data_IF_163396591998
#
_entry.id   IF_163396591998
#
_cell.length_a   1.000
_cell.length_b   1.000
_cell.length_c   1.000
_cell.angle_alpha   90.00
_cell.angle_beta   90.00
_cell.angle_gamma   90.00
#
_symmetry.space_group_name_H-M   'P 1'
#
loop_
_entity.id
_entity.type
_entity.pdbx_description
1 polymer ?
#
# COMPACT_ATOMS: atom_id res chain seq x y z
N UNK A 1 -20.42 -29.58 -15.99
CA UNK A 1 -20.21 -29.76 -14.61
C UNK A 1 -21.65 -30.98 -14.73
N UNK A 2 -22.17 -31.54 -15.69
CA UNK A 2 -22.73 -32.92 -15.69
C UNK A 2 -21.64 -33.86 -15.41
N UNK A 3 -20.63 -34.50 -15.86
CA UNK A 3 -19.68 -35.58 -16.14
C UNK A 3 -19.05 -35.24 -14.34
N UNK A 4 -18.36 -34.13 -13.85
CA UNK A 4 -18.65 -33.93 -12.67
C UNK A 4 -19.40 -34.52 -11.74
N UNK A 5 -20.61 -34.15 -11.32
CA UNK A 5 -22.16 -34.60 -11.07
C UNK A 5 -22.23 -36.03 -10.99
N UNK A 6 -21.75 -36.72 -11.98
CA UNK A 6 -21.97 -38.09 -12.12
C UNK A 6 -21.05 -39.11 -11.71
N UNK A 7 -19.39 -38.62 -11.28
CA UNK A 7 -18.73 -38.44 -10.97
C UNK A 7 -18.50 -38.73 -9.52
N UNK A 8 -18.88 -37.45 -8.95
CA UNK A 8 -19.50 -37.37 -7.22
C UNK A 8 -20.08 -38.74 -7.31
N UNK A 9 -21.73 -39.10 -7.80
CA UNK A 9 -22.61 -39.61 -7.48
C UNK A 9 -22.07 -41.41 -7.38
N UNK A 10 -21.25 -41.79 -7.93
CA UNK A 10 -20.59 -42.73 -8.57
C UNK A 10 -20.02 -43.07 -6.94
N UNK A 11 -18.97 -41.77 -6.90
CA UNK A 11 -17.86 -41.77 -5.83
C UNK A 11 -19.26 -41.97 -4.23
N UNK A 12 -19.93 -41.72 -4.67
CA UNK A 12 -20.77 -41.94 -2.95
C UNK A 12 -21.65 -43.36 -2.96
N UNK A 13 -21.36 -44.05 -4.39
CA UNK A 13 -22.42 -45.09 -4.73
C UNK A 13 -23.71 -44.97 -4.96
N UNK A 14 -23.62 -43.93 -5.52
CA UNK A 14 -25.07 -43.71 -6.71
C UNK A 14 -24.99 -44.37 -7.52
N UNK A 15 -25.28 -45.02 -8.38
CA UNK A 15 -25.30 -45.55 -9.88
C UNK A 15 -25.96 -44.83 -11.18
N UNK A 16 -27.14 -44.74 -10.13
CA UNK A 16 -28.01 -43.84 -11.42
C UNK A 16 -28.81 -42.70 -10.87
N UNK A 17 -28.45 -41.56 -11.15
CA UNK A 17 -28.63 -40.43 -11.03
C UNK A 17 -30.11 -39.67 -12.03
N UNK A 18 -31.16 -39.52 -12.42
CA UNK A 18 -31.92 -39.01 -13.28
C UNK A 18 -31.37 -37.79 -13.50
N UNK A 19 -31.73 -37.39 -15.21
CA UNK A 19 -30.53 -36.34 -16.10
C UNK A 19 -31.31 -35.23 -15.74
N UNK A 20 -32.63 -34.95 -15.08
CA UNK A 20 -33.32 -34.32 -14.39
C UNK A 20 -32.36 -33.51 -13.00
N UNK A 21 -32.41 -34.51 -12.18
CA UNK A 21 -31.24 -33.47 -11.18
C UNK A 21 -30.31 -33.38 -11.36
N UNK A 22 -29.34 -33.71 -12.36
CA UNK A 22 -28.03 -33.53 -12.66
C UNK A 22 -28.43 -32.04 -13.86
N UNK A 23 -29.24 -32.01 -13.97
CA UNK A 23 -29.58 -30.84 -14.71
C UNK A 23 -29.44 -29.26 -13.88
N UNK A 24 -30.93 -29.92 -12.79
CA UNK A 24 -31.16 -28.81 -11.64
C UNK A 24 -30.10 -28.50 -10.74
N UNK A 25 -29.32 -29.36 -10.59
CA UNK A 25 -27.83 -29.10 -9.97
C UNK A 25 -26.83 -27.84 -10.99
N UNK A 26 -26.48 -28.42 -11.93
CA UNK A 26 -25.52 -27.52 -13.19
C UNK A 26 -26.96 -26.40 -13.02
N UNK A 27 -27.86 -25.97 -13.21
CA UNK A 27 -28.44 -24.78 -13.36
C UNK A 27 -28.66 -24.20 -12.20
N UNK A 28 -27.96 -24.52 -10.45
CA UNK A 28 -28.02 -24.00 -9.77
C UNK A 28 -26.29 -23.75 -9.53
N UNK A 29 -25.86 -24.29 -9.92
CA UNK A 29 -24.44 -24.34 -9.88
C UNK A 29 -23.78 -23.20 -10.52
N UNK A 30 -24.49 -22.98 -12.08
CA UNK A 30 -24.44 -21.66 -13.04
C UNK A 30 -24.76 -20.29 -12.59
N UNK A 31 -26.16 -20.66 -11.51
CA UNK A 31 -26.92 -19.51 -10.95
C UNK A 31 -25.70 -18.57 -9.83
N UNK A 32 -25.14 -19.76 -9.40
CA UNK A 32 -24.64 -19.35 -7.80
C UNK A 32 -22.98 -18.73 -8.67
N UNK A 33 -22.34 -19.12 -9.58
CA UNK A 33 -21.01 -19.04 -10.03
C UNK A 33 -21.28 -17.22 -11.02
N UNK A 34 -22.82 -17.19 -11.81
CA UNK A 34 -23.27 -15.87 -12.30
C UNK A 34 -23.27 -15.05 -10.87
N UNK A 35 -24.11 -14.83 -9.93
CA UNK A 35 -24.36 -14.35 -8.82
C UNK A 35 -22.72 -13.49 -8.28
N UNK A 36 -21.82 -14.87 -8.59
CA UNK A 36 -20.41 -14.76 -7.72
C UNK A 36 -19.90 -13.49 -8.66
N UNK A 37 -19.53 -13.91 -9.85
CA UNK A 37 -19.37 -13.10 -11.17
C UNK A 37 -19.90 -11.70 -10.89
N UNK A 38 -21.02 -11.51 -10.90
CA UNK A 38 -21.88 -9.99 -10.55
C UNK A 38 -21.64 -9.48 -9.35
N UNK A 39 -21.43 -10.19 -8.22
CA UNK A 39 -20.77 -9.44 -7.26
C UNK A 39 -19.29 -8.81 -7.14
N UNK A 40 -18.44 -9.90 -7.91
CA UNK A 40 -16.67 -9.56 -7.95
C UNK A 40 -17.01 -7.92 -9.13
N UNK A 41 -17.84 -7.90 -10.10
CA UNK A 41 -17.87 -6.80 -11.37
C UNK A 41 -18.01 -5.74 -10.35
N UNK A 42 -18.88 -5.52 -9.58
CA UNK A 42 -19.73 -4.62 -8.69
C UNK A 42 -17.86 -4.27 -7.58
N UNK A 43 -17.27 -5.12 -7.22
CA UNK A 43 -16.32 -4.57 -6.22
C UNK A 43 -15.09 -4.11 -7.43
N UNK A 44 -14.70 -4.82 -8.27
CA UNK A 44 -13.89 -4.69 -8.96
C UNK A 44 -14.07 -3.18 -9.61
N UNK A 45 -15.33 -2.87 -9.74
CA UNK A 45 -16.00 -1.85 -10.65
C UNK A 45 -15.63 -0.50 -9.65
N UNK A 46 -15.84 -0.24 -7.62
CA UNK A 46 -16.08 -0.15 -7.17
C UNK A 46 -14.20 0.44 -6.61
N UNK A 47 -13.83 -0.77 -6.66
CA UNK A 47 -12.16 -0.59 -6.43
C UNK A 47 -11.72 0.80 -7.40
N UNK A 48 -11.60 0.91 -8.91
CA UNK A 48 -11.20 1.57 -9.69
C UNK A 48 -11.82 2.85 -9.91
N UNK A 49 -13.37 3.36 -9.10
CA UNK A 49 -13.78 4.32 -9.07
C UNK A 49 -13.34 5.20 -8.53
N UNK A 50 -13.25 6.27 -8.72
CA UNK A 50 -12.41 8.06 -8.37
C UNK A 50 -13.83 8.73 -8.09
N UNK A 51 -14.30 8.42 -6.45
CA UNK A 51 -15.21 9.46 -6.98
C UNK A 51 -15.34 11.05 -6.76
N UNK A 52 -13.82 11.58 -6.41
CA UNK A 52 -13.33 12.74 -6.91
C UNK A 52 -13.50 13.65 -8.48
N UNK A 53 -14.38 12.41 -9.09
CA UNK A 53 -14.90 12.53 -10.79
C UNK A 53 -16.18 13.03 -10.73
N UNK A 54 -16.67 12.63 -9.77
CA UNK A 54 -18.10 12.98 -9.40
C UNK A 54 -18.50 14.84 -9.08
N UNK A 55 -18.89 15.45 -9.72
CA UNK A 55 -19.09 16.45 -9.72
C UNK A 55 -20.23 16.46 -8.20
N UNK A 56 -21.01 16.17 -7.90
CA UNK A 56 -21.67 15.85 -6.62
C UNK A 56 -21.38 15.22 -5.67
N UNK A 57 -19.81 14.45 -5.99
CA UNK A 57 -18.97 14.27 -4.34
C UNK A 57 -18.26 15.36 -3.52
N UNK A 58 -19.14 15.15 -2.57
CA UNK A 58 -18.82 16.11 -1.21
C UNK A 58 -18.13 15.27 -0.12
N UNK A 59 -16.99 15.76 0.36
CA UNK A 59 -15.81 15.16 1.46
C UNK A 59 -16.95 15.43 2.84
N UNK A 60 -17.66 14.52 3.36
CA UNK A 60 -18.18 14.89 4.51
C UNK A 60 -16.63 14.97 5.88
N UNK A 61 -16.42 13.85 5.48
CA UNK A 61 -15.26 13.17 6.53
C UNK A 61 -13.51 12.87 6.23
N UNK A 62 -12.54 13.70 6.04
CA UNK A 62 -11.92 13.44 5.36
C UNK A 62 -10.34 12.87 7.01
N UNK A 63 -11.13 11.37 7.33
CA UNK A 63 -10.12 10.24 8.46
C UNK A 63 -9.04 10.15 8.10
N UNK A 64 -9.01 10.55 6.91
CA UNK A 64 -7.10 10.01 6.29
C UNK A 64 -6.19 11.30 6.45
N UNK A 65 -7.02 11.88 5.83
CA UNK A 65 -6.00 13.78 6.45
C UNK A 65 -5.97 13.64 7.83
N UNK A 66 -7.37 13.50 8.82
CA UNK A 66 -6.69 13.24 10.39
C UNK A 66 -6.14 12.82 10.97
N UNK A 67 -5.87 11.67 10.49
CA UNK A 67 -4.80 10.12 10.70
C UNK A 67 -3.03 10.80 10.09
N UNK A 68 -3.15 11.11 9.14
CA UNK A 68 -1.44 11.91 8.46
C UNK A 68 -1.72 13.24 9.35
N UNK A 69 -2.52 13.65 10.25
CA UNK A 69 -2.22 14.72 10.70
C UNK A 69 -2.03 14.59 12.29
N UNK A 70 -2.49 13.52 12.81
CA UNK A 70 -2.26 12.90 13.60
C UNK A 70 -0.39 11.83 14.39
N UNK A 71 -0.25 11.09 13.11
CA UNK A 71 1.14 10.39 12.38
C UNK A 71 2.16 12.00 12.86
N UNK A 72 1.98 13.30 12.27
CA UNK A 72 3.05 13.84 11.85
C UNK A 72 2.99 14.75 13.36
N UNK A 73 1.70 14.42 14.47
CA UNK A 73 1.98 15.25 16.03
C UNK A 73 3.14 14.68 16.55
N UNK A 74 2.65 12.91 16.40
CA UNK A 74 3.73 12.22 16.78
C UNK A 74 5.52 12.11 16.70
N UNK A 75 5.28 12.37 15.25
CA UNK A 75 7.12 12.59 14.94
C UNK A 75 7.25 13.94 15.73
N UNK A 76 6.39 14.97 15.54
CA UNK A 76 6.89 16.42 16.34
C UNK A 76 7.22 15.73 17.40
N UNK A 77 6.48 15.66 18.04
CA UNK A 77 6.55 15.11 19.79
C UNK A 77 7.81 14.31 20.29
N UNK A 78 8.07 13.31 18.92
CA UNK A 78 9.10 12.86 19.23
C UNK A 78 10.69 13.30 19.15
N UNK A 79 10.76 14.08 18.14
CA UNK A 79 11.59 15.39 17.65
C UNK A 79 11.78 16.32 18.92
N UNK A 80 10.94 16.26 19.62
CA UNK A 80 11.08 17.64 20.32
C UNK A 80 11.59 16.69 21.91
N UNK A 81 11.09 15.16 22.70
CA UNK A 81 11.68 14.94 23.08
C UNK A 81 13.18 14.29 22.60
N UNK A 82 13.54 13.97 21.88
CA UNK A 82 15.21 14.06 21.14
C UNK A 82 15.98 15.33 21.59
N UNK A 83 15.55 16.67 20.95
CA UNK A 83 16.05 17.60 21.36
C UNK A 83 16.07 18.42 22.66
N UNK A 84 15.43 17.91 23.35
CA UNK A 84 15.20 18.38 25.03
C UNK A 84 16.69 16.97 25.13
N UNK A 85 16.36 16.04 25.17
CA UNK A 85 17.38 14.66 25.60
C UNK A 85 18.76 15.14 24.76
N UNK A 86 18.99 16.04 24.11
CA UNK A 86 20.35 16.43 23.76
C UNK A 86 20.83 17.75 24.06
N UNK A 87 19.58 18.44 23.88
CA UNK A 87 20.27 20.05 24.84
C UNK A 87 21.19 19.59 26.55
N UNK A 88 19.88 18.44 27.14
CA UNK A 88 20.89 18.17 28.57
C UNK A 88 22.02 17.32 28.52
N UNK A 89 22.45 16.58 27.26
CA UNK A 89 23.53 16.17 26.95
C UNK A 89 24.69 17.33 26.84
N UNK A 90 24.17 18.12 25.79
CA UNK A 90 25.31 19.66 25.44
C UNK A 90 25.27 20.44 26.66
N UNK A 91 24.11 20.67 27.58
CA UNK A 91 24.54 21.81 28.62
C UNK A 91 25.32 20.92 29.91
N UNK A 92 25.04 19.14 30.17
CA UNK A 92 26.18 18.80 31.21
C UNK A 92 27.49 18.99 30.81
N UNK A 93 27.85 18.52 29.01
CA UNK A 93 28.78 19.38 28.39
C UNK A 93 29.52 20.40 28.54
N UNK A 94 29.12 21.93 28.81
CA UNK A 94 29.31 22.74 28.75
C UNK A 94 29.50 23.24 31.07
N UNK A 95 29.11 22.26 31.54
CA UNK A 95 29.35 22.67 32.87
C UNK A 95 30.92 22.45 33.31
N UNK A 96 31.24 23.41 34.30
CA UNK A 96 32.97 23.92 34.33
C UNK A 96 32.77 23.32 36.26
N UNK A 97 32.35 22.37 36.59
CA UNK A 97 32.43 21.59 38.15
C UNK A 97 33.37 20.72 38.01
N UNK A 98 33.93 21.13 38.78
CA UNK A 98 35.52 20.85 39.26
C UNK A 98 35.72 19.59 40.36
N UNK A 99 34.01 19.33 41.06
CA UNK A 99 33.83 18.10 42.31
C UNK A 99 33.44 17.15 41.05
N UNK A 100 34.19 15.72 40.78
CA UNK A 100 33.11 14.95 40.02
C UNK A 100 32.80 13.95 40.01
N UNK A 101 31.05 13.33 40.45
CA UNK A 101 30.55 12.20 40.47
C UNK A 101 30.70 11.23 39.02
N UNK A 102 31.13 10.14 38.68
CA UNK A 102 31.59 9.50 37.86
C UNK A 102 30.39 9.35 36.96
N UNK A 103 28.98 9.54 37.28
CA UNK A 103 27.97 9.76 36.22
C UNK A 103 27.98 11.04 35.35
N UNK A 104 28.82 12.09 35.90
CA UNK A 104 28.93 13.31 34.81
C UNK A 104 30.02 13.58 34.16
N UNK A 105 31.14 12.55 34.75
CA UNK A 105 31.96 11.76 33.27
C UNK A 105 31.74 11.01 32.17
N UNK A 106 30.60 10.37 32.32
CA UNK A 106 30.36 9.84 31.17
C UNK A 106 29.28 10.47 30.37
N UNK A 107 28.52 11.22 31.24
CA UNK A 107 27.46 12.38 30.20
C UNK A 107 28.47 13.17 29.54
N UNK A 108 29.68 13.69 29.81
CA UNK A 108 30.81 14.68 29.52
C UNK A 108 31.12 13.95 27.75
N UNK A 109 31.42 12.54 28.28
CA UNK A 109 31.99 12.07 27.46
C UNK A 109 31.32 11.42 26.09
N UNK A 110 29.83 10.80 26.76
CA UNK A 110 28.33 10.50 25.61
C UNK A 110 28.11 12.04 24.62
N UNK A 111 28.49 12.95 25.24
CA UNK A 111 28.24 14.40 24.62
C UNK A 111 29.59 14.82 23.60
N UNK A 112 30.84 14.65 23.84
CA UNK A 112 31.51 14.38 22.42
C UNK A 112 31.65 13.61 21.85
N UNK A 113 31.27 12.19 21.97
CA UNK A 113 30.98 11.31 21.11
C UNK A 113 29.58 11.81 19.97
N UNK A 114 28.47 12.22 20.70
CA UNK A 114 27.60 12.86 20.02
C UNK A 114 27.80 14.03 19.20
N UNK A 115 28.82 14.64 19.06
CA UNK A 115 29.15 15.88 18.51
C UNK A 115 30.12 15.18 17.47
N UNK A 116 30.74 14.57 17.70
CA UNK A 116 31.94 13.16 16.87
C UNK A 116 30.57 12.77 16.03
N UNK A 117 29.81 12.05 16.19
CA UNK A 117 28.72 11.41 15.38
C UNK A 117 28.41 12.06 14.52
N UNK A 118 27.77 13.58 14.70
CA UNK A 118 27.53 14.54 14.11
C UNK A 118 28.01 14.87 13.06
N UNK A 119 29.20 15.45 13.31
CA UNK A 119 30.36 16.05 12.28
C UNK A 119 30.43 15.20 11.61
N UNK A 120 30.91 14.05 11.82
CA UNK A 120 30.67 12.95 10.77
C UNK A 120 29.34 12.25 9.76
N UNK A 121 28.54 12.33 10.17
CA UNK A 121 27.41 12.40 8.95
C UNK A 121 27.12 13.51 8.32
N UNK A 122 27.17 14.41 8.65
CA UNK A 122 26.96 15.90 8.39
C UNK A 122 28.57 15.59 6.85
N UNK A 123 29.55 15.20 7.40
CA UNK A 123 30.60 15.01 6.63
C UNK A 123 30.15 13.82 5.29
N UNK A 124 29.25 13.54 6.13
CA UNK A 124 29.09 11.64 4.92
C UNK A 124 27.57 12.75 3.60
N UNK A 125 27.10 13.36 4.52
CA UNK A 125 25.93 14.20 3.56
C UNK A 125 26.23 14.72 2.45
N UNK A 126 27.37 15.75 2.79
CA UNK A 126 27.93 16.55 1.78
C UNK A 126 29.01 15.59 1.02
N UNK A 127 29.26 14.72 1.33
CA UNK A 127 29.94 13.70 0.60
C UNK A 127 29.16 13.15 -0.72
N UNK A 128 27.69 12.40 -0.09
CA UNK A 128 27.08 11.56 -0.96
C UNK A 128 25.78 12.52 -1.64
N UNK A 129 25.89 14.23 -1.15
CA UNK A 129 25.23 15.07 -2.20
C UNK A 129 26.29 15.53 -3.68
N UNK A 130 27.37 15.67 -3.06
CA UNK A 130 28.24 16.13 -4.29
C UNK A 130 28.62 14.44 -5.28
N UNK A 131 28.83 13.42 -4.59
CA UNK A 131 28.33 12.41 -5.57
C UNK A 131 27.34 12.17 -6.65
N UNK A 132 25.92 12.47 -6.09
CA UNK A 132 24.78 12.54 -6.94
C UNK A 132 24.82 13.90 -7.97
N UNK A 133 25.40 14.64 -7.59
CA UNK A 133 25.94 15.64 -8.30
C UNK A 133 26.59 15.39 -9.36
N UNK A 134 27.65 14.78 -9.02
CA UNK A 134 29.05 13.98 -10.42
C UNK A 134 28.17 13.35 -10.90
N UNK A 135 27.26 11.67 -10.29
CA UNK A 135 26.56 10.96 -11.11
C UNK A 135 26.20 11.40 -12.28
N UNK A 136 25.26 12.52 -12.72
CA UNK A 136 24.86 13.43 -13.59
C UNK A 136 23.66 12.88 -13.63
N UNK A 137 22.79 13.20 -14.92
CA UNK A 137 21.60 12.88 -15.48
C UNK A 137 21.40 11.17 -15.99
N UNK A 138 21.54 10.36 -14.93
CA UNK A 138 21.61 8.37 -15.78
C UNK A 138 20.65 8.47 -16.71
N UNK A 139 20.79 8.07 -18.17
CA UNK A 139 20.13 7.38 -18.73
C UNK A 139 19.61 6.10 -18.29
N UNK A 140 18.14 5.87 -17.99
CA UNK A 140 18.29 4.48 -17.50
C UNK A 140 18.36 3.69 -18.80
N UNK A 141 19.51 2.72 -18.74
CA UNK A 141 19.63 1.69 -19.82
C UNK A 141 18.37 0.63 -19.71
N UNK A 142 17.03 0.67 -20.48
CA UNK A 142 16.24 -0.07 -20.46
C UNK A 142 16.54 -0.99 -20.75
N UNK A 143 16.78 -2.24 -20.08
CA UNK A 143 16.64 -3.59 -19.56
C UNK A 143 15.36 -3.86 -21.16
N UNK A 144 15.81 -4.32 -21.85
CA UNK A 144 14.59 -4.72 -22.78
C UNK A 144 13.56 -5.97 -22.09
N UNK A 145 12.28 -5.39 -22.44
CA UNK A 145 10.99 -6.00 -22.13
C UNK A 145 10.48 -5.01 -23.29
N UNK A 146 9.96 -5.64 -24.59
CA UNK A 146 9.25 -5.37 -25.19
C UNK A 146 7.75 -5.08 -24.93
N UNK A 147 7.60 -3.63 -24.80
CA UNK A 147 6.19 -3.37 -25.44
C UNK A 147 6.25 -1.84 -25.47
N UNK A 148 6.15 -1.10 -27.02
CA UNK A 148 5.91 -0.14 -27.42
C UNK A 148 4.80 1.24 -26.91
N UNK A 149 5.15 2.34 -26.61
CA UNK A 149 4.81 3.50 -27.05
C UNK A 149 5.08 4.50 -26.92
N UNK A 150 5.60 5.38 -27.51
CA UNK A 150 6.25 6.29 -27.42
C UNK A 150 5.88 8.09 -26.62
N UNK A 151 6.58 8.76 -25.62
CA UNK A 151 6.01 10.49 -25.49
C UNK A 151 7.66 10.55 -24.73
N UNK A 152 8.59 11.29 -25.81
CA UNK A 152 9.37 12.40 -25.17
C UNK A 152 8.73 13.67 -25.07
N UNK A 153 8.96 14.74 -24.02
CA UNK A 153 9.66 16.08 -23.90
C UNK A 153 10.58 16.33 -22.61
N UNK A 154 11.32 17.14 -22.58
CA UNK A 154 12.22 17.55 -22.23
C UNK A 154 11.52 19.09 -21.01
N UNK A 155 12.58 18.81 -19.60
CA UNK A 155 11.82 20.34 -19.09
C UNK A 155 12.01 22.14 -19.36
N UNK A 156 10.91 22.39 -19.84
CA UNK A 156 10.86 23.69 -19.68
C UNK A 156 10.02 24.54 -18.34
N UNK A 157 10.54 25.43 -17.56
CA UNK A 157 9.87 26.07 -16.69
C UNK A 157 8.80 27.00 -16.57
N UNK A 158 7.18 27.25 -16.82
CA UNK A 158 6.77 28.16 -16.33
C UNK A 158 5.48 27.33 -15.51
N UNK A 159 4.76 28.38 -14.58
CA UNK A 159 3.64 28.11 -13.81
C UNK A 159 2.53 28.75 -14.52
N UNK A 160 1.48 27.78 -15.42
CA UNK A 160 0.65 27.96 -15.81
C UNK A 160 -0.58 27.56 -15.35
N UNK A 161 -2.04 28.26 -14.63
CA UNK A 161 -2.70 27.59 -14.58
C UNK A 161 -3.57 26.47 -15.73
N UNK A 162 -3.81 25.38 -15.71
CA UNK A 162 -4.58 24.89 -16.90
C UNK A 162 -6.06 23.98 -16.40
N UNK A 163 -7.01 24.06 -16.27
CA UNK A 163 -8.04 23.45 -15.34
C UNK A 163 -8.12 22.26 -17.20
N UNK A 164 -7.35 21.53 -16.70
CA UNK A 164 -7.85 20.04 -17.32
C UNK A 164 -9.02 19.56 -16.73
N UNK A 165 -10.12 19.55 -17.97
CA UNK A 165 -11.40 18.74 -18.37
C UNK A 165 -11.21 17.95 -17.35
N UNK A 166 -11.84 16.79 -17.08
CA UNK A 166 -11.86 15.39 -16.37
C UNK A 166 -12.29 14.70 -17.67
N UNK A 167 -10.44 14.17 -17.67
CA UNK A 167 -10.49 13.03 -19.12
C UNK A 167 -11.96 11.65 -18.19
N UNK A 168 -13.17 11.59 -19.28
CA UNK A 168 -13.69 10.58 -19.15
C UNK A 168 -12.87 9.28 -19.20
N UNK A 169 -11.97 8.78 -18.80
CA UNK A 169 -11.54 7.25 -19.15
C UNK A 169 -12.31 6.51 -19.47
N UNK A 170 -12.09 6.47 -21.45
CA UNK A 170 -13.20 5.16 -21.37
C UNK A 170 -13.04 3.95 -20.81
N UNK A 171 -14.25 3.39 -19.77
CA UNK A 171 -14.44 2.44 -19.55
C UNK A 171 -13.97 1.24 -20.03
N UNK A 172 -12.65 0.57 -19.75
CA UNK A 172 -12.07 -0.49 -20.12
C UNK A 172 -13.43 -2.06 -20.36
N UNK A 173 -13.76 -2.33 -21.42
CA UNK A 173 -14.76 -3.39 -21.57
C UNK A 173 -14.55 -4.30 -20.84
N UNK A 174 -14.04 -4.81 -20.48
CA UNK A 174 -13.18 -5.74 -19.48
C UNK A 174 -13.17 -5.55 -18.20
N UNK A 175 -13.37 -6.08 -16.83
CA UNK A 175 -13.06 -5.40 -15.47
C UNK A 175 -12.63 -6.55 -15.02
N UNK A 176 -11.43 -5.85 -15.00
CA UNK A 176 -10.19 -6.65 -14.09
C UNK A 176 -10.30 -6.97 -12.51
N UNK A 177 -10.34 -8.35 -12.47
CA UNK A 177 -10.77 -8.65 -11.14
C UNK A 177 -9.76 -9.20 -10.61
N UNK A 178 -9.06 -9.07 -9.09
CA UNK A 178 -8.11 -9.20 -8.70
C UNK A 178 -8.16 -10.22 -7.37
N UNK A 179 -7.00 -10.98 -6.85
CA UNK A 179 -7.30 -12.31 -5.95
C UNK A 179 -8.02 -11.19 -4.55
N UNK A 180 -7.54 -10.16 -4.42
CA UNK A 180 -7.90 -9.12 -2.87
C UNK A 180 -9.91 -8.81 -2.91
N UNK A 181 -10.35 -8.74 -4.54
CA UNK A 181 -11.40 -8.52 -5.08
C UNK A 181 -12.42 -10.30 -4.37
N UNK A 182 -11.91 -11.01 -4.70
CA UNK A 182 -12.57 -12.32 -4.05
C UNK A 182 -11.71 -12.81 -2.58
N UNK A 183 -10.91 -12.45 -1.66
CA UNK A 183 -11.43 -12.44 -0.80
C UNK A 183 -11.95 -11.54 0.21
N UNK A 184 -12.01 -10.09 -0.02
CA UNK A 184 -13.00 -9.29 0.00
C UNK A 184 -14.58 -10.12 -0.11
N UNK A 185 -14.99 -10.37 -0.87
CA UNK A 185 -16.38 -11.26 -1.48
C UNK A 185 -16.21 -12.14 -0.70
N UNK A 186 -15.40 -13.28 -0.50
CA UNK A 186 -15.40 -14.69 0.45
C UNK A 186 -15.68 -13.82 1.70
N UNK A 187 -15.05 -12.88 2.62
CA UNK A 187 -15.16 -11.99 3.75
C UNK A 187 -16.53 -11.87 3.66
N UNK A 188 -17.42 -11.48 2.94
CA UNK A 188 -18.85 -10.78 3.33
C UNK A 188 -20.17 -12.16 3.08
N UNK A 189 -19.88 -13.15 2.52
CA UNK A 189 -20.43 -14.37 2.22
C UNK A 189 -20.94 -15.47 3.34
N UNK A 190 -21.45 -15.69 4.48
CA UNK A 190 -21.93 -16.66 4.97
C UNK A 190 -21.59 -17.89 4.93
N UNK A 191 -21.48 -18.11 3.87
CA UNK A 191 -20.92 -19.75 2.81
C UNK A 191 -19.50 -20.05 3.01
N UNK A 192 -18.97 -18.73 2.71
CA UNK A 192 -17.29 -18.83 1.95
C UNK A 192 -16.79 -18.07 3.27
N UNK A 193 -17.10 -17.61 4.23
CA UNK A 193 -16.04 -16.82 5.19
C UNK A 193 -15.59 -18.03 6.17
N UNK A 194 -16.08 -18.87 6.61
CA UNK A 194 -15.61 -20.01 7.20
C UNK A 194 -14.69 -20.86 6.45
N UNK A 195 -14.83 -20.96 5.41
CA UNK A 195 -14.22 -22.02 4.21
C UNK A 195 -12.24 -21.93 4.73
N UNK A 196 -11.72 -23.05 4.66
CA UNK A 196 -10.46 -23.05 4.64
C UNK A 196 -9.74 -22.31 3.98
N UNK A 197 -9.55 -21.90 2.22
CA UNK A 197 -9.55 -21.87 1.53
C UNK A 197 -8.92 -20.09 1.78
N UNK A 198 -9.80 -19.76 2.39
CA UNK A 198 -9.89 -18.16 3.11
C UNK A 198 -8.91 -18.16 4.06
N UNK A 199 -8.77 -18.44 5.00
CA UNK A 199 -7.73 -18.86 6.28
C UNK A 199 -6.63 -18.94 5.82
N UNK A 200 -6.04 -19.68 4.92
CA UNK A 200 -5.22 -20.15 3.92
C UNK A 200 -4.66 -19.16 3.11
N UNK A 201 -5.70 -18.09 2.90
CA UNK A 201 -4.69 -17.14 2.06
C UNK A 201 -4.43 -16.41 3.29
N UNK A 202 -4.61 -15.93 4.44
CA UNK A 202 -3.93 -15.01 5.26
C UNK A 202 -3.12 -15.70 6.29
N UNK A 203 -2.03 -17.34 5.76
CA UNK A 203 -1.49 -17.31 6.21
C UNK A 203 -0.15 -17.64 5.93
N UNK A 204 0.24 -16.33 5.29
CA UNK A 204 1.33 -15.53 5.07
C UNK A 204 2.77 -16.51 5.56
#
# INVERSE_FOLDING_TARGET
MVLLCLYLAQKHGLDDVSPDVINLISHASQIRLKNLIEKLSVIAEHRVETPKNDSRYEVTQDVKSQIKFLEELDRLEKRRHEEQEREILLRAAKSRSKLEDPEQLKLKQKAKEMQRAELEELRQREANTTALLAIGPRKKIKLENNLSTSNQASPGSYPGSSNNPPKFQARPRVKRVNIRDLLYLMEQERETVRRPLLYKSYLK
#
